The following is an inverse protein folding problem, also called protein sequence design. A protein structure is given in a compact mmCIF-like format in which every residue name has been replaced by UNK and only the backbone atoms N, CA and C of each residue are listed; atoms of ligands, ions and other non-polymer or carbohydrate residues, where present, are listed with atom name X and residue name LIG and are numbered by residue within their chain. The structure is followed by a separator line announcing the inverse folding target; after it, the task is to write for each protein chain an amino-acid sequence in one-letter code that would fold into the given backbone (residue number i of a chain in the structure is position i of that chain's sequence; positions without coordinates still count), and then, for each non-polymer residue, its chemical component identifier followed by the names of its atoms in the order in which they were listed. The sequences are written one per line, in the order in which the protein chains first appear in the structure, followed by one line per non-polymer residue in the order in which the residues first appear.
data_IF_761482265891
#
_entry.id   IF_761482265891
#
_cell.length_a   1.000
_cell.length_b   1.000
_cell.length_c   1.000
_cell.angle_alpha   90.00
_cell.angle_beta   90.00
_cell.angle_gamma   90.00
#
_symmetry.space_group_name_H-M   'P 1'
#
loop_
_entity.id
_entity.type
_entity.pdbx_description
1 polymer ?
#
# COMPACT_ATOMS: atom_id res chain seq x y z
N UNK A 1 -20.56 -2.06 17.44
CA UNK A 1 -20.66 -3.77 16.93
C UNK A 1 -21.64 -4.24 15.69
N UNK A 2 -21.50 -4.65 14.84
CA UNK A 2 -22.16 -4.94 13.74
C UNK A 2 -22.69 -6.48 14.13
N UNK A 3 -24.33 -6.73 14.07
CA UNK A 3 -24.42 -8.17 14.01
C UNK A 3 -24.64 -8.98 12.92
N UNK A 4 -23.60 -10.09 11.96
CA UNK A 4 -24.52 -10.30 11.37
C UNK A 4 -24.80 -11.68 11.65
N UNK A 5 -26.02 -11.87 10.82
CA UNK A 5 -26.40 -13.89 10.90
C UNK A 5 -26.60 -14.35 9.49
N UNK A 6 -26.52 -15.42 9.51
CA UNK A 6 -26.25 -15.99 8.35
C UNK A 6 -27.73 -16.79 7.88
N UNK A 7 -27.64 -15.93 7.18
CA UNK A 7 -29.89 -16.70 6.36
C UNK A 7 -29.83 -17.91 5.98
N UNK A 8 -28.88 -18.55 5.85
CA UNK A 8 -28.85 -20.02 5.40
C UNK A 8 -28.71 -21.02 6.40
N UNK A 9 -28.41 -20.36 7.55
CA UNK A 9 -28.45 -20.92 9.23
C UNK A 9 -29.10 -20.07 10.07
N UNK A 10 -30.12 -19.63 10.28
CA UNK A 10 -30.74 -18.73 10.85
C UNK A 10 -30.92 -18.96 12.61
N UNK A 11 -30.37 -20.12 12.91
CA UNK A 11 -30.20 -21.14 14.04
C UNK A 11 -29.09 -20.61 15.01
N UNK A 12 -27.93 -20.20 14.51
CA UNK A 12 -26.95 -20.01 14.36
C UNK A 12 -27.09 -18.38 15.11
N UNK A 13 -26.23 -17.97 16.39
CA UNK A 13 -26.08 -17.20 16.85
C UNK A 13 -25.36 -16.26 15.47
N UNK A 14 -26.22 -14.63 15.42
CA UNK A 14 -24.97 -13.87 14.75
C UNK A 14 -24.10 -13.41 14.95
N UNK A 15 -22.95 -13.40 14.44
CA UNK A 15 -21.63 -13.00 15.06
C UNK A 15 -21.13 -11.43 15.23
N UNK A 16 -21.00 -10.95 16.36
CA UNK A 16 -20.73 -9.56 16.56
C UNK A 16 -18.97 -9.04 15.38
N UNK A 17 -19.20 -8.30 14.17
CA UNK A 17 -17.83 -7.73 13.55
C UNK A 17 -18.31 -6.16 14.52
N UNK A 18 -16.81 -5.50 14.60
CA UNK A 18 -16.69 -4.11 14.29
C UNK A 18 -16.44 -3.63 12.75
N UNK A 19 -17.23 -3.01 12.80
CA UNK A 19 -16.98 -2.11 11.19
C UNK A 19 -16.86 -0.78 11.72
N UNK A 20 -16.33 0.16 10.89
CA UNK A 20 -16.36 1.59 10.87
C UNK A 20 -17.64 2.35 10.26
N UNK A 21 -18.83 2.74 11.36
CA UNK A 21 -19.62 3.70 10.71
C UNK A 21 -19.54 4.82 9.93
N UNK A 22 -20.18 5.05 8.96
CA UNK A 22 -20.13 6.85 8.56
C UNK A 22 -20.00 7.55 9.57
N UNK A 23 -19.13 8.80 9.31
CA UNK A 23 -19.20 9.71 10.24
C UNK A 23 -18.97 9.00 11.55
N UNK A 24 -18.47 8.31 11.76
CA UNK A 24 -17.68 7.77 12.84
C UNK A 24 -15.94 7.86 12.78
N UNK A 25 -14.72 7.70 13.37
CA UNK A 25 -13.46 7.33 13.13
C UNK A 25 -13.51 5.83 12.72
N UNK A 26 -12.18 6.04 11.70
CA UNK A 26 -12.07 4.95 11.12
C UNK A 26 -10.88 4.17 12.74
N UNK A 27 -10.91 3.11 11.40
CA UNK A 27 -9.96 2.03 12.41
C UNK A 27 -8.31 2.65 12.42
N UNK A 28 -7.93 1.96 13.87
CA UNK A 28 -6.38 2.24 14.08
C UNK A 28 -5.54 1.47 12.95
N UNK A 29 -5.31 1.50 12.03
CA UNK A 29 -4.37 0.89 10.91
C UNK A 29 -2.96 0.80 11.40
N UNK A 30 -2.31 -0.90 11.68
CA UNK A 30 -1.13 -0.51 11.92
C UNK A 30 -0.54 -1.63 10.96
N UNK A 31 0.65 -1.53 10.44
CA UNK A 31 1.81 -2.10 9.81
C UNK A 31 2.72 -2.73 10.33
N UNK A 32 3.10 -3.86 10.58
CA UNK A 32 4.11 -4.90 10.73
C UNK A 32 5.08 -5.30 10.26
N UNK A 33 6.77 -5.43 9.99
CA UNK A 33 7.27 -5.56 9.23
C UNK A 33 7.45 -7.43 10.16
N UNK A 34 7.53 -8.45 9.88
CA UNK A 34 7.72 -9.68 10.28
C UNK A 34 8.96 -10.35 9.34
N UNK A 35 9.79 -10.80 10.32
CA UNK A 35 11.48 -11.49 9.53
C UNK A 35 11.27 -12.63 10.30
N UNK A 36 11.30 -13.67 9.38
CA UNK A 36 11.32 -15.07 10.11
C UNK A 36 13.12 -15.45 10.08
N UNK A 37 13.24 -15.73 11.41
CA UNK A 37 15.07 -16.29 11.48
C UNK A 37 14.90 -18.06 11.56
N UNK A 38 15.53 -18.40 10.98
CA UNK A 38 16.04 -19.86 10.20
C UNK A 38 17.51 -20.19 11.42
N UNK A 39 17.68 -21.23 11.61
CA UNK A 39 18.77 -21.90 11.91
C UNK A 39 19.11 -22.06 10.62
N UNK A 40 20.49 -22.59 10.62
CA UNK A 40 21.59 -23.72 10.35
C UNK A 40 21.02 -24.95 9.71
N UNK A 41 19.68 -25.57 10.37
CA UNK A 41 19.46 -27.16 9.72
C UNK A 41 17.93 -26.82 9.06
N UNK A 42 17.53 -25.21 8.95
CA UNK A 42 15.71 -24.90 8.02
C UNK A 42 15.10 -24.80 9.19
N UNK A 43 15.41 -25.31 10.59
CA UNK A 43 14.52 -24.75 11.77
C UNK A 43 13.87 -23.57 11.71
N UNK A 44 12.62 -23.13 12.44
CA UNK A 44 11.99 -22.15 12.52
C UNK A 44 12.76 -21.54 14.07
N UNK A 45 13.56 -20.34 14.00
CA UNK A 45 14.74 -19.98 14.88
C UNK A 45 14.10 -18.87 15.89
N UNK A 46 12.92 -17.98 15.13
CA UNK A 46 12.80 -16.84 16.17
C UNK A 46 11.69 -15.69 14.88
N UNK A 47 11.38 -15.14 15.81
CA UNK A 47 10.46 -14.01 14.69
C UNK A 47 11.28 -12.53 15.35
N UNK A 48 11.75 -11.73 14.24
CA UNK A 48 11.95 -10.25 14.52
C UNK A 48 10.12 -9.66 14.21
N UNK A 49 10.26 -8.35 14.86
CA UNK A 49 8.98 -7.89 14.84
C UNK A 49 8.97 -5.99 14.55
N UNK A 50 9.07 -5.19 13.52
CA UNK A 50 9.33 -3.85 14.03
C UNK A 50 7.84 -3.72 13.50
N UNK A 51 7.55 -2.47 13.88
CA UNK A 51 6.32 -1.67 13.25
C UNK A 51 6.91 -0.65 12.19
N UNK A 52 5.68 -0.62 11.10
CA UNK A 52 6.09 0.19 9.51
C UNK A 52 6.05 1.47 10.25
N UNK A 53 6.15 2.72 10.18
CA UNK A 53 5.92 4.23 10.27
C UNK A 53 5.52 5.35 9.31
N UNK A 54 4.62 5.56 9.26
CA UNK A 54 4.40 6.45 8.20
C UNK A 54 3.63 7.99 9.48
N UNK A 55 2.71 8.54 8.11
CA UNK A 55 2.12 9.69 8.56
C UNK A 55 0.39 9.11 8.85
N UNK A 56 0.27 8.53 9.46
CA UNK A 56 -1.07 7.68 9.98
C UNK A 56 -2.11 8.72 10.23
N UNK A 57 -1.63 10.29 10.19
CA UNK A 57 -2.67 11.14 10.68
C UNK A 57 -3.23 11.87 9.49
N UNK A 58 -2.49 11.69 8.80
CA UNK A 58 -3.16 12.59 7.50
C UNK A 58 -3.35 11.20 6.32
N UNK A 59 -3.22 10.42 6.67
CA UNK A 59 -2.79 9.27 5.71
C UNK A 59 -3.57 7.67 5.76
N UNK A 60 -4.90 7.87 6.82
CA UNK A 60 -5.18 6.73 7.23
C UNK A 60 -5.15 5.84 6.70
N UNK A 61 -5.46 5.45 5.75
CA UNK A 61 -5.86 4.17 4.73
C UNK A 61 -4.73 3.27 4.04
N UNK A 62 -4.47 2.58 4.32
CA UNK A 62 -3.35 1.81 3.54
C UNK A 62 -4.24 0.59 2.07
N UNK A 63 -3.32 1.36 0.71
CA UNK A 63 -4.37 1.37 -0.44
C UNK A 63 -4.15 -0.28 -0.91
N UNK A 64 -2.64 0.02 -0.79
CA UNK A 64 -1.81 -1.34 -1.28
C UNK A 64 -0.42 -1.20 -0.68
N UNK A 65 0.06 -2.71 -0.83
CA UNK A 65 1.31 -3.21 -0.33
C UNK A 65 2.30 -3.95 -1.20
N UNK A 66 3.10 -3.60 -1.97
CA UNK A 66 3.51 -4.33 -3.02
C UNK A 66 4.94 -4.57 -2.96
N UNK A 67 5.28 -5.73 -3.15
CA UNK A 67 6.77 -6.18 -2.57
C UNK A 67 7.63 -7.07 -3.96
N UNK A 68 8.16 -6.09 -4.98
CA UNK A 68 9.28 -6.76 -5.90
C UNK A 68 10.58 -7.68 -5.49
N UNK A 69 10.87 -8.29 -5.76
CA UNK A 69 12.05 -9.13 -5.79
C UNK A 69 13.18 -8.15 -5.99
N UNK A 70 14.36 -8.13 -5.09
CA UNK A 70 15.36 -6.81 -4.91
C UNK A 70 15.01 -5.59 -4.65
N UNK A 71 13.98 -5.51 -4.29
CA UNK A 71 13.53 -4.31 -4.28
C UNK A 71 13.01 -3.99 -2.61
N UNK A 72 13.06 -2.56 -1.68
CA UNK A 72 12.48 -2.54 -0.64
C UNK A 72 10.66 -2.71 -1.53
N UNK A 73 10.00 -3.26 -0.11
CA UNK A 73 8.24 -2.72 -0.21
C UNK A 73 7.90 -1.59 -0.42
N UNK A 74 6.92 -1.13 -1.30
CA UNK A 74 6.11 -0.39 -1.31
C UNK A 74 4.46 -0.37 -0.90
N UNK A 75 4.40 1.17 -0.26
CA UNK A 75 3.30 0.78 0.23
C UNK A 75 2.47 2.13 -0.15
N UNK A 76 1.37 1.76 -0.63
CA UNK A 76 0.38 3.24 -0.96
C UNK A 76 -0.25 3.68 0.39
N UNK A 77 -0.77 4.77 0.86
CA UNK A 77 -1.24 5.00 1.92
C UNK A 77 -2.00 6.47 1.04
N UNK A 78 -4.04 6.60 1.82
CA UNK A 78 -4.81 7.51 1.48
C UNK A 78 -5.46 7.81 2.20
N UNK A 79 -5.12 9.96 2.01
CA UNK A 79 -6.30 10.26 3.28
C UNK A 79 -7.56 9.78 3.15
N UNK A 80 -8.47 10.09 3.78
CA UNK A 80 -9.87 9.36 4.27
C UNK A 80 -10.67 9.81 3.28
N UNK A 81 -10.61 11.22 2.87
CA UNK A 81 -11.29 11.87 1.71
C UNK A 81 -11.31 10.76 0.54
N UNK A 82 -9.82 10.23 0.33
CA UNK A 82 -9.01 9.78 -1.06
C UNK A 82 -9.20 10.82 -1.61
N UNK A 83 -8.46 12.32 -1.91
CA UNK A 83 -8.08 13.05 -2.67
C UNK A 83 -6.68 12.85 -2.27
N UNK A 84 -5.54 12.76 -1.41
CA UNK A 84 -4.55 12.58 -1.72
C UNK A 84 -3.94 11.36 -0.98
N UNK A 85 -2.92 10.85 -2.05
CA UNK A 85 -2.10 9.73 -1.64
C UNK A 85 -0.52 9.66 -1.37
N UNK A 86 -0.02 9.31 -0.50
CA UNK A 86 1.55 9.05 -1.02
C UNK A 86 2.23 7.68 -1.15
N UNK A 87 3.04 7.30 -2.39
CA UNK A 87 3.48 5.88 -1.98
C UNK A 87 5.09 6.33 -1.67
N UNK A 88 5.21 5.08 -0.80
CA UNK A 88 6.16 5.25 0.47
C UNK A 88 7.41 3.75 -0.07
N UNK A 89 8.57 3.87 0.19
CA UNK A 89 9.39 2.97 0.21
C UNK A 89 9.47 2.33 1.75
N UNK A 90 9.24 1.46 2.02
CA UNK A 90 9.37 0.54 3.13
C UNK A 90 11.30 -0.05 3.71
N UNK A 91 11.42 0.42 4.36
CA UNK A 91 13.17 0.56 4.68
C UNK A 91 13.52 -1.19 5.21
N UNK A 92 14.09 -1.99 4.66
CA UNK A 92 13.91 -3.76 5.54
C UNK A 92 15.27 -3.40 6.85
N UNK A 93 16.11 -2.13 6.48
CA UNK A 93 17.54 -2.22 6.89
C UNK A 93 18.53 -3.29 6.25
N UNK A 94 19.64 -2.77 5.36
CA UNK A 94 20.89 -3.65 5.01
C UNK A 94 21.51 -2.86 6.28
N UNK A 95 22.92 -3.88 6.23
CA UNK A 95 23.49 -4.08 7.67
C UNK A 95 24.07 -2.71 7.85
N UNK A 96 24.12 -2.73 9.21
CA UNK A 96 24.07 -0.89 9.47
C UNK A 96 25.78 -0.03 9.12
N UNK A 97 25.17 0.44 8.47
CA UNK A 97 25.93 2.00 7.76
C UNK A 97 25.82 2.89 8.48
N UNK A 98 26.55 3.65 9.47
CA UNK A 98 26.56 4.78 10.22
C UNK A 98 25.53 5.44 9.35
N UNK A 99 24.32 5.85 9.46
CA UNK A 99 23.54 6.79 8.89
C UNK A 99 22.39 6.05 8.18
N UNK A 100 22.56 4.74 7.94
CA UNK A 100 21.54 4.33 7.25
C UNK A 100 19.46 4.57 8.61
N UNK A 101 18.30 4.32 7.39
CA UNK A 101 17.41 4.65 7.90
C UNK A 101 17.24 4.02 8.55
N UNK A 102 16.16 3.49 9.81
CA UNK A 102 15.44 2.80 10.52
C UNK A 102 14.84 1.46 9.43
N UNK A 103 15.01 0.27 10.29
CA UNK A 103 13.64 -0.83 9.76
C UNK A 103 12.79 -0.24 9.95
N UNK A 104 11.72 -0.83 9.40
CA UNK A 104 10.76 -0.13 9.37
C UNK A 104 9.86 1.44 9.42
N UNK A 105 11.26 2.09 9.07
CA UNK A 105 10.78 3.59 8.47
C UNK A 105 10.06 4.05 7.25
N UNK A 106 10.19 5.05 6.47
CA UNK A 106 9.52 4.67 5.31
C UNK A 106 9.87 6.40 4.78
N UNK A 107 9.87 6.08 3.18
CA UNK A 107 10.46 7.45 2.91
C UNK A 107 9.56 7.53 1.67
N UNK A 108 8.69 8.89 1.41
CA UNK A 108 8.09 9.14 0.66
C UNK A 108 8.66 9.47 -0.83
N UNK A 109 8.56 8.53 -1.74
CA UNK A 109 8.55 8.43 -3.33
C UNK A 109 7.62 9.42 -4.42
N UNK A 110 6.26 9.30 -4.18
CA UNK A 110 5.73 10.28 -4.64
C UNK A 110 4.43 10.85 -3.90
N UNK A 111 4.05 11.92 -4.23
CA UNK A 111 2.68 12.55 -3.57
C UNK A 111 1.83 12.62 -5.00
N UNK A 112 0.22 12.32 -4.57
CA UNK A 112 -0.75 13.07 -5.51
C UNK A 112 -1.55 13.58 -4.96
N UNK A 113 -2.39 14.51 -5.32
CA UNK A 113 -3.86 15.14 -5.15
C UNK A 113 -4.14 15.06 -6.27
N UNK A 114 -5.83 15.28 -5.93
CA UNK A 114 -6.93 15.55 -6.56
C UNK A 114 -8.30 16.09 -5.92
N UNK A 115 -9.27 17.14 -6.14
CA UNK A 115 -9.48 17.30 -5.28
C UNK A 115 -10.81 16.87 -5.55
N UNK A 116 -11.14 15.99 -5.98
CA UNK A 116 -12.86 15.39 -6.76
C UNK A 116 -12.04 13.62 -5.80
N UNK A 117 -11.27 12.82 -6.10
CA UNK A 117 -11.12 11.76 -6.00
C UNK A 117 -9.62 11.17 -6.35
N UNK A 118 -9.13 9.94 -5.84
CA UNK A 118 -7.88 9.57 -6.63
C UNK A 118 -8.31 8.12 -6.41
N UNK A 119 -8.49 7.37 -7.83
CA UNK A 119 -8.64 6.24 -8.24
C UNK A 119 -7.02 5.28 -8.05
N UNK A 120 -7.54 4.16 -7.87
CA UNK A 120 -6.35 2.84 -7.83
C UNK A 120 -6.37 1.94 -8.51
N UNK A 121 -5.50 2.25 -9.08
CA UNK A 121 -5.05 1.16 -10.77
C UNK A 121 -4.41 -0.03 -10.26
N UNK A 122 -5.15 -1.22 -10.06
CA UNK A 122 -4.35 -2.30 -9.45
C UNK A 122 -3.33 -2.64 -9.95
N UNK A 123 -2.37 -2.99 -9.05
CA UNK A 123 -0.57 -3.78 -9.82
C UNK A 123 0.09 -2.31 -9.39
N UNK A 124 -0.38 -1.22 -9.03
CA UNK A 124 0.22 -0.23 -8.67
C UNK A 124 0.38 0.47 -7.29
N UNK A 125 1.16 0.99 -6.68
CA UNK A 125 2.57 0.92 -7.19
C UNK A 125 2.85 0.15 -7.81
N UNK A 126 4.18 -0.38 -8.14
CA UNK A 126 5.10 -1.30 -8.52
C UNK A 126 6.68 -1.14 -8.77
N UNK A 127 7.75 -1.64 -8.55
CA UNK A 127 9.09 -1.03 -9.41
C UNK A 127 9.34 -2.17 -10.01
N UNK A 128 10.01 -1.64 -11.34
CA UNK A 128 10.43 -2.52 -12.46
C UNK A 128 11.80 -3.43 -12.17
N UNK A 129 12.03 -4.60 -12.41
CA UNK A 129 13.35 -4.92 -12.37
C UNK A 129 14.51 -3.72 -12.47
N UNK A 130 14.98 -2.67 -13.40
CA UNK A 130 15.37 -2.10 -13.16
C UNK A 130 15.63 -1.12 -12.72
N UNK A 131 14.04 -0.80 -11.10
CA UNK A 131 14.02 -0.17 -10.40
C UNK A 131 14.03 1.32 -10.54
N UNK A 132 12.52 1.37 -11.69
CA UNK A 132 12.04 2.80 -12.06
C UNK A 132 10.53 2.14 -11.20
N UNK A 133 10.19 3.51 -11.00
CA UNK A 133 8.38 3.25 -10.08
C UNK A 133 7.62 3.70 -10.90
N UNK A 134 6.80 2.88 -11.13
CA UNK A 134 5.46 2.81 -12.00
C UNK A 134 4.57 2.86 -10.89
N UNK A 135 3.57 4.43 -11.01
CA UNK A 135 2.09 4.78 -10.31
C UNK A 135 1.64 4.67 -11.36
N UNK A 136 -0.01 5.15 -10.51
CA UNK A 136 -1.33 5.11 -10.88
C UNK A 136 -1.19 7.22 -11.37
N UNK A 137 -1.81 7.26 -12.38
CA UNK A 137 -1.83 8.93 -12.60
C UNK A 137 -3.42 8.76 -13.15
N UNK A 138 -4.34 9.56 -12.38
CA UNK A 138 -5.51 10.11 -12.40
C UNK A 138 -5.75 11.55 -13.72
N UNK A 139 -5.29 11.58 -14.66
CA UNK A 139 -5.64 12.38 -15.71
C UNK A 139 -6.62 13.21 -15.72
N UNK A 140 -6.75 14.44 -14.85
CA UNK A 140 -7.91 15.31 -15.17
C UNK A 140 -8.45 16.03 -16.41
N UNK A 141 -7.15 16.25 -17.35
CA UNK A 141 -7.12 16.60 -18.66
C UNK A 141 -8.00 16.17 -19.85
N UNK A 142 -7.27 14.71 -19.46
CA UNK A 142 -7.51 13.63 -20.31
C UNK A 142 -8.93 12.83 -19.72
N UNK A 143 -9.79 12.75 -18.87
CA UNK A 143 -10.62 12.47 -18.07
C UNK A 143 -10.64 10.77 -18.30
N UNK A 144 -8.96 10.37 -17.76
CA UNK A 144 -8.87 8.73 -18.28
C UNK A 144 -7.71 8.32 -16.79
N UNK A 145 -7.69 7.14 -16.87
CA UNK A 145 -6.88 6.60 -15.70
C UNK A 145 -5.58 6.21 -16.52
N UNK A 146 -4.28 6.40 -16.30
CA UNK A 146 -3.12 6.52 -16.84
C UNK A 146 -1.87 5.76 -16.13
N UNK A 147 -0.71 5.89 -16.34
CA UNK A 147 0.33 5.32 -15.89
C UNK A 147 1.15 6.14 -16.40
N UNK A 148 1.97 6.83 -15.22
CA UNK A 148 3.31 6.97 -14.94
C UNK A 148 5.03 5.89 -14.85
N UNK A 149 5.64 6.37 -15.50
CA UNK A 149 7.42 5.59 -14.84
C UNK A 149 8.38 6.88 -14.36
N UNK A 150 8.51 6.64 -13.50
CA UNK A 150 9.31 7.96 -12.70
C UNK A 150 8.62 9.29 -12.58
N UNK A 151 7.32 9.31 -12.68
CA UNK A 151 6.36 10.56 -12.67
C UNK A 151 6.10 11.12 -14.26
N UNK A 152 6.70 10.51 -14.90
CA UNK A 152 5.62 11.03 -16.28
C UNK A 152 5.36 9.90 -16.56
N UNK A 153 4.17 10.54 -17.22
CA UNK A 153 3.08 9.88 -18.27
C UNK A 153 3.32 9.03 -19.02
N UNK A 154 3.04 7.53 -18.72
CA UNK A 154 3.69 6.74 -19.95
C UNK A 154 2.73 6.03 -20.89
N UNK A 155 1.41 5.99 -20.51
CA UNK A 155 0.35 5.04 -21.79
C UNK A 155 0.08 6.33 -22.16
N UNK A 156 -1.00 6.01 -23.19
CA UNK A 156 -1.07 7.16 -24.14
C UNK A 156 -2.53 8.05 -23.41
N UNK A 157 -2.97 9.17 -23.53
CA UNK A 157 -4.22 10.21 -22.60
C UNK A 157 -5.59 9.45 -23.34
N UNK A 158 -5.73 8.81 -24.53
CA UNK A 158 -6.89 8.18 -24.85
C UNK A 158 -7.09 6.55 -24.39
N UNK A 159 -6.36 6.46 -23.47
CA UNK A 159 -6.98 5.04 -22.64
C UNK A 159 -7.05 5.08 -21.18
N UNK A 160 -7.85 3.89 -20.62
CA UNK A 160 -8.39 3.85 -19.88
C UNK A 160 -7.76 2.44 -19.24
N UNK A 161 -6.29 2.61 -17.87
CA UNK A 161 -6.06 1.93 -17.71
C UNK A 161 -6.89 1.46 -16.40
N UNK A 162 -6.61 -0.38 -16.42
CA UNK A 162 -7.72 -0.63 -15.09
C UNK A 162 -6.62 -1.02 -13.80
N UNK A 163 -5.59 -1.48 -14.82
CA UNK A 163 -4.67 -2.79 -14.17
C UNK A 163 -3.97 -2.74 -14.46
N UNK A 164 -2.50 -3.33 -14.08
CA UNK A 164 -1.14 -3.99 -13.77
C UNK A 164 -1.00 -4.85 -13.73
N UNK A 165 -0.75 -5.73 -15.00
CA UNK A 165 -0.61 -7.44 -14.47
C UNK A 165 0.51 -7.88 -14.29
N UNK A 166 1.68 -7.44 -14.53
CA UNK A 166 2.84 -7.38 -14.91
C UNK A 166 4.35 -6.47 -15.63
N UNK A 167 5.53 -5.98 -14.58
CA UNK A 167 6.67 -5.22 -15.30
C UNK A 167 7.42 -6.35 -15.60
N UNK A 168 7.93 -5.83 -16.30
CA UNK A 168 9.22 -6.48 -17.30
C UNK A 168 10.12 -5.63 -17.39
N UNK A 169 11.19 -5.73 -18.37
CA UNK A 169 12.30 -5.09 -18.37
C UNK A 169 12.05 -4.65 -20.08
#
# INVERSE_FOLDING_TARGET
MWYISDPANPQTSASGRRYARALTSNADVRLTLAELAYDGHDEYAGLGIQQISWNRKDYEYVAAVHWSAGHEPLLLVQNRRQTRDQVLSVHLGSEASAGSAPVGSTTVLEEHANDQWLDIIQGTPVVTPDGRLVCALNDMDADTNRLTVDGRPFTPAGWQVREVLDVTD
#
